data_IF_296881234811
#
_entry.id   IF_296881234811
#
_cell.length_a   1.000
_cell.length_b   1.000
_cell.length_c   1.000
_cell.angle_alpha   90.00
_cell.angle_beta   90.00
_cell.angle_gamma   90.00
#
_symmetry.space_group_name_H-M   'P 1'
#
loop_
_entity.id
_entity.type
_entity.pdbx_description
1 polymer ?
#
# COMPACT_ATOMS: atom_id res chain seq x y z
N UNK A 1 3.11 4.49 -24.52
CA UNK A 1 3.79 5.38 -23.17
C UNK A 1 3.57 4.30 -21.52
N UNK A 2 3.53 3.08 -21.62
CA UNK A 2 3.98 1.79 -20.41
C UNK A 2 5.23 1.49 -20.54
N UNK A 3 6.13 2.09 -20.49
CA UNK A 3 7.69 1.77 -20.92
C UNK A 3 8.55 1.91 -19.96
N UNK A 4 7.55 2.75 -18.66
CA UNK A 4 8.72 3.35 -17.91
C UNK A 4 8.54 2.34 -16.45
N UNK A 5 7.54 1.33 -16.10
CA UNK A 5 6.82 0.60 -15.00
C UNK A 5 8.66 -0.35 -14.90
N UNK A 6 9.30 -1.16 -16.03
CA UNK A 6 10.59 -1.92 -15.75
C UNK A 6 11.46 -0.74 -14.90
N UNK A 7 11.96 0.57 -15.51
CA UNK A 7 12.88 1.35 -14.86
C UNK A 7 12.50 1.92 -12.97
N UNK A 8 11.26 1.96 -13.47
CA UNK A 8 11.06 2.90 -12.33
C UNK A 8 10.46 1.97 -10.98
N UNK A 9 9.89 0.36 -11.59
CA UNK A 9 9.58 -0.33 -10.12
C UNK A 9 10.16 -1.23 -10.77
N UNK A 10 11.60 -1.86 -11.14
CA UNK A 10 11.73 -2.89 -11.67
C UNK A 10 11.58 -4.53 -10.98
N UNK A 11 11.57 -4.05 -9.46
CA UNK A 11 11.11 -5.69 -8.97
C UNK A 11 9.85 -6.38 -9.07
N UNK A 12 8.75 -5.01 -8.63
CA UNK A 12 7.41 -5.64 -8.77
C UNK A 12 7.13 -5.67 -10.37
N UNK A 13 7.53 -5.48 -11.33
CA UNK A 13 7.57 -5.32 -12.76
C UNK A 13 7.79 -6.75 -13.09
N UNK A 14 8.81 -7.27 -12.70
CA UNK A 14 9.12 -9.15 -12.71
C UNK A 14 8.51 -9.75 -12.43
N UNK A 15 8.18 -9.47 -10.84
CA UNK A 15 7.61 -10.42 -9.84
C UNK A 15 6.06 -10.20 -10.39
N UNK A 16 5.50 -9.37 -10.91
CA UNK A 16 4.03 -9.33 -11.82
C UNK A 16 4.02 -10.67 -12.98
N UNK A 17 5.22 -9.96 -13.85
CA UNK A 17 5.47 -10.82 -14.75
C UNK A 17 5.29 -12.64 -14.51
N UNK A 18 5.88 -13.04 -13.37
CA UNK A 18 6.43 -14.54 -13.29
C UNK A 18 5.66 -15.06 -12.35
N UNK A 19 5.10 -14.15 -11.69
CA UNK A 19 3.84 -14.71 -10.67
C UNK A 19 2.05 -14.35 -10.23
N UNK A 20 2.17 -13.26 -11.42
CA UNK A 20 0.93 -12.85 -12.00
C UNK A 20 0.44 -11.59 -11.23
N UNK A 21 -0.82 -11.26 -11.04
CA UNK A 21 -1.27 -10.11 -10.43
C UNK A 21 -1.67 -10.45 -9.03
N UNK A 22 -0.91 -11.37 -8.09
CA UNK A 22 -0.80 -11.24 -6.90
C UNK A 22 -0.20 -12.42 -6.86
N UNK A 23 1.09 -11.97 -5.58
CA UNK A 23 2.52 -11.99 -5.24
C UNK A 23 2.85 -12.12 -3.57
N UNK A 24 3.32 -13.24 -3.26
CA UNK A 24 3.81 -13.14 -1.89
C UNK A 24 5.11 -12.59 -1.74
N UNK A 25 5.94 -11.74 -1.15
CA UNK A 25 7.64 -11.29 -0.84
C UNK A 25 7.46 -11.16 0.46
N UNK A 26 8.83 -10.75 0.40
CA UNK A 26 9.24 -10.20 1.72
C UNK A 26 10.02 -8.81 1.98
N UNK A 27 9.64 -7.95 2.58
CA UNK A 27 9.91 -6.79 3.10
C UNK A 27 10.47 -6.93 4.42
N UNK A 28 12.18 -7.18 4.71
CA UNK A 28 13.03 -6.77 5.57
C UNK A 28 12.49 -8.63 6.29
N UNK A 29 11.90 -8.49 7.23
CA UNK A 29 11.33 -9.83 8.19
C UNK A 29 10.06 -10.15 7.91
N UNK A 30 9.04 -9.15 7.44
CA UNK A 30 7.74 -9.09 7.41
C UNK A 30 7.63 -9.83 6.18
N UNK A 31 6.52 -10.67 5.72
CA UNK A 31 5.88 -11.09 4.70
C UNK A 31 4.81 -10.29 4.20
N UNK A 32 4.19 -9.99 2.84
CA UNK A 32 3.93 -8.71 2.43
C UNK A 32 3.15 -9.63 0.78
N UNK A 33 1.75 -9.10 0.95
CA UNK A 33 0.95 -9.87 -0.21
C UNK A 33 0.88 -8.75 -0.96
N UNK A 34 1.14 -8.70 -2.42
CA UNK A 34 1.17 -7.64 -3.55
C UNK A 34 0.07 -8.05 -3.94
N UNK A 35 -1.03 -6.91 -4.14
CA UNK A 35 -2.30 -7.14 -5.03
C UNK A 35 -2.04 -6.18 -6.00
N UNK A 36 -2.26 -6.63 -7.38
CA UNK A 36 -2.17 -5.64 -8.26
C UNK A 36 -3.54 -5.83 -9.43
N UNK A 37 -4.61 -6.62 -8.91
CA UNK A 37 -6.04 -6.47 -9.31
C UNK A 37 -7.22 -5.38 -9.01
N UNK A 38 -7.39 -4.57 -9.64
CA UNK A 38 -7.79 -3.04 -9.72
C UNK A 38 -9.34 -3.49 -8.65
N UNK A 39 -9.95 -4.45 -8.60
CA UNK A 39 -11.05 -4.74 -8.28
C UNK A 39 -10.76 -5.08 -6.77
N UNK A 40 -10.35 -6.06 -6.43
CA UNK A 40 -9.66 -6.30 -4.53
C UNK A 40 -8.89 -5.19 -4.43
N UNK A 41 -7.78 -4.72 -5.17
CA UNK A 41 -7.51 -2.94 -4.43
C UNK A 41 -8.53 -2.20 -4.11
N UNK A 42 -9.51 -2.04 -5.13
CA UNK A 42 -11.07 -1.51 -4.52
C UNK A 42 -11.61 -1.83 -3.22
N UNK A 43 -11.62 -2.93 -3.19
CA UNK A 43 -12.42 -3.65 -1.91
C UNK A 43 -11.56 -3.54 -0.55
N UNK A 44 -9.80 -3.57 -0.53
CA UNK A 44 -9.41 -3.23 0.60
C UNK A 44 -9.49 -1.86 1.08
N UNK A 45 -9.28 -1.12 0.00
CA UNK A 45 -9.68 0.74 0.26
C UNK A 45 -11.01 0.93 0.83
N UNK A 46 -11.52 -0.21 0.40
CA UNK A 46 -12.99 0.70 0.87
C UNK A 46 -13.22 -0.34 2.38
N UNK A 47 -12.39 -1.22 2.98
CA UNK A 47 -12.21 -1.52 4.10
C UNK A 47 -11.23 -1.16 5.32
N UNK A 48 -11.10 0.06 5.36
CA UNK A 48 -9.71 0.90 6.25
C UNK A 48 -9.95 0.63 7.65
N UNK A 49 -10.96 0.03 7.79
CA UNK A 49 -10.89 -0.52 9.45
C UNK A 49 -10.17 -1.23 9.38
N UNK A 50 -10.24 -2.47 8.25
CA UNK A 50 -9.91 -4.24 8.36
C UNK A 50 -8.42 -3.70 7.69
N UNK A 51 -8.38 -3.19 7.31
CA UNK A 51 -6.48 -3.04 6.30
C UNK A 51 -5.79 -1.56 6.77
N UNK A 52 -5.35 -1.64 7.46
CA UNK A 52 -4.80 -0.08 8.18
C UNK A 52 -3.49 -0.03 7.73
N UNK A 53 -3.25 1.23 7.80
CA UNK A 53 -1.60 1.51 6.97
C UNK A 53 -0.75 0.65 7.52
N UNK A 54 0.07 0.16 6.31
CA UNK A 54 0.94 -0.60 7.01
C UNK A 54 2.56 0.35 7.54
N UNK A 55 3.01 0.08 8.91
CA UNK A 55 4.15 0.62 9.52
C UNK A 55 5.85 0.66 8.19
N UNK A 56 5.56 0.18 6.99
CA UNK A 56 6.55 0.13 6.18
C UNK A 56 7.45 1.21 6.37
N UNK A 57 7.49 1.96 6.77
CA UNK A 57 8.40 3.53 6.99
C UNK A 57 8.35 3.83 8.36
N UNK A 58 8.94 2.91 9.37
CA UNK A 58 8.52 3.74 10.79
C UNK A 58 8.83 5.21 10.43
N UNK A 59 10.30 5.78 9.93
CA UNK A 59 10.42 7.26 9.98
C UNK A 59 9.43 8.40 9.53
N UNK A 60 8.35 7.68 8.77
CA UNK A 60 7.53 8.83 8.53
C UNK A 60 6.58 8.84 8.80
N UNK A 61 6.46 8.63 10.40
CA UNK A 61 5.31 9.03 11.62
C UNK A 61 6.38 10.65 12.08
N UNK A 62 7.54 10.76 12.08
CA UNK A 62 8.43 12.02 12.89
C UNK A 62 8.55 13.03 11.54
N UNK A 63 8.11 12.64 10.42
CA UNK A 63 7.99 13.64 8.55
C UNK A 63 6.57 14.01 8.48
N UNK A 64 6.10 13.15 9.04
CA UNK A 64 4.60 13.57 8.86
C UNK A 64 3.27 13.14 9.76
N UNK A 65 2.23 13.63 9.57
CA UNK A 65 0.77 13.66 11.11
C UNK A 65 -0.12 14.07 9.97
N UNK A 66 -1.77 13.90 10.78
CA UNK A 66 -2.57 13.95 10.29
C UNK A 66 -3.17 12.84 9.50
N UNK A 67 -3.89 13.27 8.54
CA UNK A 67 -5.12 12.02 7.24
C UNK A 67 -3.95 11.11 6.92
N UNK A 68 -2.57 11.87 6.92
CA UNK A 68 -1.97 10.75 5.97
C UNK A 68 -0.99 10.03 6.46
N UNK A 69 -1.38 9.89 7.64
CA UNK A 69 -0.63 8.97 8.46
C UNK A 69 -1.65 7.87 9.85
N UNK A 70 -2.50 9.22 10.43
CA UNK A 70 -3.74 8.18 10.92
C UNK A 70 -4.98 7.13 10.29
N UNK A 71 -5.07 6.32 10.99
CA UNK A 71 -6.19 5.32 11.10
C UNK A 71 -7.07 5.07 11.94
N UNK A 72 -8.01 4.76 11.53
CA UNK A 72 -9.41 4.48 11.99
C UNK A 72 -10.21 5.40 13.01
N UNK A 73 -11.00 5.75 13.48
CA UNK A 73 -11.38 6.55 14.29
C UNK A 73 -10.85 8.30 14.13
N UNK A 74 -9.69 8.55 15.09
CA UNK A 74 -8.69 9.23 14.35
C UNK A 74 -8.66 10.01 13.05
N UNK A 75 -8.33 9.23 12.11
CA UNK A 75 -8.20 9.24 10.55
C UNK A 75 -9.82 9.82 10.40
N UNK A 76 -10.78 8.94 10.31
CA UNK A 76 -12.16 9.64 10.21
C UNK A 76 -12.90 10.93 10.58
N UNK A 77 -11.72 11.22 11.84
CA UNK A 77 -12.62 12.61 12.31
C UNK A 77 -11.66 13.54 11.60
N UNK A 78 -10.45 13.37 11.52
CA UNK A 78 -9.60 14.51 10.47
C UNK A 78 -10.15 14.45 9.48
N UNK A 79 -10.65 13.89 8.59
CA UNK A 79 -10.71 13.36 7.25
C UNK A 79 -12.19 13.74 6.95
N UNK A 80 -13.20 14.54 7.99
CA UNK A 80 -14.37 15.02 7.95
C UNK A 80 -14.02 15.94 7.82
N UNK A 81 -13.44 16.82 8.59
CA UNK A 81 -12.95 18.47 8.40
C UNK A 81 -12.28 19.04 7.47
N UNK A 82 -11.97 18.69 6.79
CA UNK A 82 -10.97 19.08 5.40
C UNK A 82 -12.15 18.69 3.85
#
# INVERSE_FOLDING_TARGET
>A
TDDIQPRVVPFFFEMHKTHGRTFFTWLGTTPVVTIMDPEKIKEVFNKSYDFLKPETFPVLRYVATGVAIYDGDKWAKHRRII
#
